data_IF_849164011900
#
_entry.id   IF_849164011900
#
_cell.length_a   1.000
_cell.length_b   1.000
_cell.length_c   1.000
_cell.angle_alpha   90.00
_cell.angle_beta   90.00
_cell.angle_gamma   90.00
#
_symmetry.space_group_name_H-M   'P 1'
#
loop_
_entity.id
_entity.type
_entity.pdbx_description
1 polymer ?
#
# COMPACT_ATOMS: atom_id res chain seq x y z
N UNK A 1 -13.55 -9.98 -66.65
CA UNK A 1 -11.61 -9.87 -66.15
C UNK A 1 -10.94 -8.60 -66.02
N UNK A 2 -11.42 -7.84 -66.23
CA UNK A 2 -10.47 -6.53 -65.71
C UNK A 2 -10.90 -6.13 -64.39
N UNK A 3 -12.42 -5.77 -64.50
CA UNK A 3 -12.86 -5.13 -63.12
C UNK A 3 -12.94 -5.93 -61.70
N UNK A 4 -12.37 -7.44 -61.61
CA UNK A 4 -12.28 -7.86 -60.92
C UNK A 4 -10.33 -8.07 -60.15
N UNK A 5 -9.87 -8.01 -61.22
CA UNK A 5 -8.76 -7.91 -61.10
C UNK A 5 -8.29 -6.39 -60.58
N UNK A 6 -9.26 -4.99 -60.99
CA UNK A 6 -8.64 -4.07 -60.51
C UNK A 6 -9.30 -3.89 -59.18
N UNK A 7 -10.22 -4.63 -58.69
CA UNK A 7 -10.93 -5.16 -57.44
C UNK A 7 -10.01 -5.28 -56.53
N UNK A 8 -9.20 -6.61 -56.87
CA UNK A 8 -8.35 -7.04 -55.91
C UNK A 8 -6.96 -6.73 -55.37
N UNK A 9 -6.67 -5.85 -56.62
CA UNK A 9 -5.66 -5.23 -56.45
C UNK A 9 -6.07 -4.20 -55.46
N UNK A 10 -6.64 -3.30 -55.83
CA UNK A 10 -7.32 -2.19 -54.10
C UNK A 10 -7.36 -3.01 -52.81
N UNK A 11 -8.25 -3.69 -53.26
CA UNK A 11 -8.02 -4.41 -51.91
C UNK A 11 -6.76 -5.16 -50.91
N UNK A 12 -5.80 -5.50 -52.03
CA UNK A 12 -4.83 -6.18 -51.62
C UNK A 12 -4.22 -5.16 -50.92
N UNK A 13 -4.02 -3.86 -51.44
CA UNK A 13 -3.44 -2.72 -51.25
C UNK A 13 -3.82 -2.19 -49.94
N UNK A 14 -4.87 -1.92 -49.83
CA UNK A 14 -5.57 -1.27 -48.85
C UNK A 14 -5.47 -2.37 -47.68
N UNK A 15 -5.49 -3.52 -47.49
CA UNK A 15 -5.09 -4.55 -46.75
C UNK A 15 -3.72 -4.20 -46.46
N UNK A 16 -2.78 -4.05 -47.08
CA UNK A 16 -1.49 -4.19 -46.61
C UNK A 16 -1.20 -3.23 -45.91
N UNK A 17 -1.74 -1.64 -46.91
CA UNK A 17 -1.90 -0.80 -45.49
C UNK A 17 -2.18 -0.55 -44.78
N UNK A 18 -3.29 -0.99 -44.06
CA UNK A 18 -3.89 -1.90 -42.93
C UNK A 18 -2.71 -2.44 -41.57
N UNK A 19 -2.39 -3.13 -42.19
CA UNK A 19 -1.20 -4.47 -41.98
C UNK A 19 0.17 -3.16 -41.64
N UNK A 20 0.46 -2.29 -42.51
CA UNK A 20 1.49 -1.82 -41.84
C UNK A 20 1.83 -0.56 -40.89
N UNK A 21 0.18 0.03 -41.42
CA UNK A 21 -0.07 1.08 -39.70
C UNK A 21 -0.31 0.66 -38.44
N UNK A 22 -0.77 -0.60 -38.42
CA UNK A 22 -1.23 -1.81 -37.34
C UNK A 22 0.34 -1.66 -36.84
N UNK A 23 1.00 -2.32 -37.46
CA UNK A 23 2.71 -2.81 -36.97
C UNK A 23 3.24 -1.46 -37.02
N UNK A 24 2.86 -0.61 -37.35
CA UNK A 24 3.63 0.52 -36.76
C UNK A 24 3.82 1.17 -35.64
N UNK A 25 2.37 1.33 -35.42
CA UNK A 25 1.61 1.49 -34.02
C UNK A 25 2.06 0.38 -33.34
N UNK A 26 2.24 -1.04 -33.25
CA UNK A 26 2.61 -1.40 -32.22
C UNK A 26 4.16 -1.26 -31.85
N UNK A 27 5.43 -0.84 -32.71
CA UNK A 27 6.13 -0.48 -32.75
C UNK A 27 6.77 0.62 -31.72
N UNK A 28 5.60 1.67 -32.18
CA UNK A 28 5.89 2.87 -31.35
C UNK A 28 5.53 2.74 -30.22
N UNK A 29 4.49 1.91 -30.05
CA UNK A 29 3.75 1.72 -28.27
C UNK A 29 5.36 0.43 -27.45
N UNK A 30 5.98 -0.23 -28.38
CA UNK A 30 7.06 -1.05 -27.76
C UNK A 30 8.53 0.10 -27.35
N UNK A 31 8.63 0.60 -28.19
CA UNK A 31 9.95 1.80 -27.78
C UNK A 31 9.45 2.72 -26.63
N UNK A 32 7.97 3.09 -26.52
CA UNK A 32 7.40 3.43 -25.43
C UNK A 32 7.26 3.09 -23.64
N UNK A 33 7.21 1.35 -23.82
CA UNK A 33 7.32 0.59 -22.81
C UNK A 33 8.43 0.25 -22.74
N UNK A 34 9.33 0.20 -23.89
CA UNK A 34 11.02 0.02 -23.16
C UNK A 34 11.20 1.13 -22.18
N UNK A 35 11.03 2.45 -22.85
CA UNK A 35 11.83 4.13 -22.46
C UNK A 35 10.90 4.03 -20.52
N UNK A 36 9.66 3.55 -21.00
CA UNK A 36 8.88 3.88 -19.68
C UNK A 36 8.12 2.79 -19.34
N UNK A 37 8.29 1.53 -17.93
CA UNK A 37 7.82 0.84 -17.93
C UNK A 37 6.03 0.83 -16.91
N UNK A 38 5.84 2.10 -16.97
CA UNK A 38 4.92 2.81 -16.23
C UNK A 38 3.72 2.74 -17.63
N UNK A 39 3.98 3.16 -18.45
CA UNK A 39 3.47 3.24 -19.64
C UNK A 39 2.94 2.02 -20.39
N UNK A 40 3.43 0.89 -20.08
CA UNK A 40 2.80 -0.61 -20.38
C UNK A 40 1.24 -0.53 -19.54
N UNK A 41 1.50 -0.61 -18.26
CA UNK A 41 0.92 -0.84 -17.44
C UNK A 41 -0.25 0.17 -17.40
N UNK A 42 0.02 1.58 -17.95
CA UNK A 42 -1.68 2.53 -18.34
C UNK A 42 -2.09 1.88 -19.50
N UNK A 43 -1.29 1.45 -20.41
CA UNK A 43 -2.10 0.82 -21.73
C UNK A 43 -2.91 -0.26 -21.35
N UNK A 44 -2.39 -1.17 -20.41
CA UNK A 44 -3.16 -2.69 -19.97
C UNK A 44 -4.12 -1.89 -18.65
N UNK A 45 -4.80 -1.18 -18.52
CA UNK A 45 -5.69 -0.68 -17.71
C UNK A 45 -6.63 -0.02 -18.89
N UNK A 46 -5.75 0.90 -19.81
CA UNK A 46 -7.17 1.57 -20.95
C UNK A 46 -7.71 0.26 -21.83
N UNK A 47 -7.09 -0.98 -21.42
CA UNK A 47 -7.63 -2.13 -22.61
C UNK A 47 -8.93 -2.61 -21.71
N UNK A 48 -8.86 -2.29 -19.76
CA UNK A 48 -9.93 -3.13 -19.49
C UNK A 48 -11.34 -2.72 -19.30
N UNK A 49 -12.36 -3.42 -19.94
CA UNK A 49 -13.60 -2.81 -20.08
C UNK A 49 -14.48 -2.41 -18.88
N UNK A 50 -13.73 -3.09 -17.85
CA UNK A 50 -13.93 -2.84 -16.28
C UNK A 50 -13.43 -1.99 -15.47
N UNK A 51 -13.59 -0.64 -15.24
CA UNK A 51 -13.12 0.17 -14.53
C UNK A 51 -12.84 -0.37 -12.63
N UNK A 52 -12.12 -1.38 -12.74
CA UNK A 52 -12.04 -1.94 -11.00
C UNK A 52 -12.14 -0.33 -10.23
N UNK A 53 -13.20 0.19 -10.22
CA UNK A 53 -13.15 0.76 -9.21
C UNK A 53 -13.41 -0.33 -7.78
N UNK A 54 -13.03 0.66 -6.70
CA UNK A 54 -13.89 -0.31 -5.36
C UNK A 54 -15.04 0.04 -5.21
N UNK A 55 -15.79 -1.33 -5.43
CA UNK A 55 -17.16 -1.02 -5.64
C UNK A 55 -17.90 -0.08 -4.53
N UNK A 56 -18.83 0.37 -4.09
CA UNK A 56 -19.33 0.99 -3.19
C UNK A 56 -20.08 -0.13 -2.06
N UNK A 57 -19.36 0.39 -0.81
CA UNK A 57 -19.34 -0.97 0.73
C UNK A 57 -21.15 -0.93 1.01
N UNK A 58 -21.58 -1.87 0.67
CA UNK A 58 -23.55 -2.55 0.89
C UNK A 58 -23.58 -2.33 2.36
N UNK A 59 -24.00 -1.19 3.13
CA UNK A 59 -24.55 -0.95 4.85
C UNK A 59 -25.81 -1.34 5.04
N UNK A 60 -26.30 -0.98 5.83
CA UNK A 60 -27.71 -1.17 6.58
C UNK A 60 -28.82 -0.29 5.78
N UNK A 61 -28.12 1.07 5.25
CA UNK A 61 -28.79 2.02 4.16
C UNK A 61 -28.98 1.73 2.45
N UNK A 62 -28.04 0.87 2.06
CA UNK A 62 -27.79 0.65 0.70
C UNK A 62 -26.21 1.18 0.92
N UNK A 63 -25.83 1.34 -0.62
CA UNK A 63 -24.37 1.18 -1.07
C UNK A 63 -23.76 2.98 -0.27
N UNK A 64 -22.72 3.03 0.17
CA UNK A 64 -21.89 3.85 0.43
C UNK A 64 -22.06 4.81 -0.60
N UNK A 65 -22.65 6.36 0.13
CA UNK A 65 -22.33 7.59 -1.00
C UNK A 65 -21.08 8.40 -1.46
N UNK A 66 -20.39 8.28 -0.33
CA UNK A 66 -18.90 8.37 -0.20
C UNK A 66 -17.48 7.51 0.52
N UNK A 67 -16.53 8.53 0.00
CA UNK A 67 -15.18 7.27 0.79
C UNK A 67 -15.66 7.36 2.33
N UNK A 68 -16.08 9.00 2.94
CA UNK A 68 -16.40 8.74 4.54
C UNK A 68 -16.95 8.04 4.84
N UNK A 69 -18.25 7.46 4.29
CA UNK A 69 -18.88 6.97 4.37
C UNK A 69 -18.32 5.11 4.70
N UNK A 70 -17.91 5.29 3.38
CA UNK A 70 -17.05 4.04 3.08
C UNK A 70 -16.20 3.42 4.77
N UNK A 71 -15.43 4.53 4.81
CA UNK A 71 -14.28 4.34 6.24
C UNK A 71 -14.87 4.04 7.22
N UNK A 72 -15.70 4.49 7.41
CA UNK A 72 -17.14 5.05 8.78
C UNK A 72 -17.60 3.21 8.81
N UNK A 73 -18.38 2.98 7.95
CA UNK A 73 -18.80 1.48 8.02
C UNK A 73 -17.70 0.30 8.10
N UNK A 74 -16.49 0.69 7.57
CA UNK A 74 -15.26 -0.74 7.72
C UNK A 74 -14.41 -0.28 9.22
N UNK A 75 -14.71 0.83 10.01
CA UNK A 75 -14.12 1.04 11.28
C UNK A 75 -15.27 0.10 11.66
N UNK A 76 -16.40 0.70 12.09
CA UNK A 76 -17.70 -0.32 12.65
C UNK A 76 -17.73 -1.60 12.74
N UNK A 77 -17.39 -2.10 11.13
CA UNK A 77 -17.72 -3.50 11.30
C UNK A 77 -15.95 -4.43 11.65
N UNK A 78 -15.06 -3.44 11.77
CA UNK A 78 -14.08 -3.91 12.19
C UNK A 78 -13.31 -4.11 14.11
N UNK A 79 -14.31 -2.72 14.53
CA UNK A 79 -14.40 -2.58 15.91
C UNK A 79 -15.10 -3.90 16.60
N UNK A 80 -16.58 -4.17 15.68
CA UNK A 80 -17.35 -5.12 16.16
C UNK A 80 -16.64 -7.01 16.21
N UNK A 81 -15.76 -6.81 14.90
CA UNK A 81 -14.95 -7.82 14.84
C UNK A 81 -13.70 -8.35 15.42
N UNK A 82 -12.70 -7.10 15.18
CA UNK A 82 -11.50 -7.26 16.74
C UNK A 82 -12.33 -6.49 17.47
N UNK A 83 -13.07 -6.86 18.34
CA UNK A 83 -13.39 -6.23 19.85
C UNK A 83 -12.17 -7.13 20.36
N UNK A 84 -10.95 -5.50 21.13
CA UNK A 84 -10.30 -6.14 22.26
C UNK A 84 -11.01 -7.45 23.17
N UNK A 85 -10.23 -8.69 22.85
CA UNK A 85 -11.25 -9.59 23.87
C UNK A 85 -10.15 -9.25 25.48
N UNK A 86 -10.70 -8.80 26.15
CA UNK A 86 -10.25 -7.90 28.03
C UNK A 86 -8.93 -7.76 27.69
N UNK A 87 -8.68 -6.92 27.77
CA UNK A 87 -7.27 -6.11 27.50
C UNK A 87 -7.02 -6.62 29.03
N UNK A 88 -7.59 -7.07 29.70
CA UNK A 88 -7.14 -7.95 31.32
C UNK A 88 -7.16 -9.62 30.65
N UNK A 89 -7.67 -10.30 29.82
CA UNK A 89 -7.24 -11.73 29.59
C UNK A 89 -5.36 -11.62 29.32
N UNK A 90 -4.82 -11.57 30.17
CA UNK A 90 -3.88 -12.55 30.69
C UNK A 90 -4.02 -14.35 30.20
N UNK A 91 -3.88 -14.35 29.02
CA UNK A 91 -3.25 -15.81 28.22
C UNK A 91 -2.59 -16.63 29.26
N UNK A 92 -2.90 -17.11 30.35
CA UNK A 92 -1.72 -17.92 30.92
C UNK A 92 -0.62 -18.58 30.63
N UNK A 93 -0.52 -18.88 29.18
CA UNK A 93 0.39 -18.96 28.33
C UNK A 93 1.66 -17.86 28.43
N UNK A 94 1.25 -16.45 28.59
CA UNK A 94 2.37 -15.66 28.86
C UNK A 94 2.48 -15.54 30.15
N UNK A 95 2.47 -16.40 31.29
CA UNK A 95 3.09 -16.23 32.32
C UNK A 95 4.05 -17.30 32.66
N UNK A 96 5.50 -16.67 32.14
CA UNK A 96 6.62 -17.28 32.11
C UNK A 96 6.92 -17.13 33.39
N UNK A 97 7.57 -18.57 33.87
CA UNK A 97 7.98 -19.40 34.88
C UNK A 97 8.99 -19.40 35.08
N UNK A 98 9.95 -18.22 33.80
CA UNK A 98 11.46 -18.39 34.01
C UNK A 98 11.55 -17.71 35.16
N UNK A 99 12.58 -18.17 35.73
CA UNK A 99 13.54 -17.10 37.06
C UNK A 99 14.25 -16.13 36.22
N UNK A 100 13.51 -14.89 36.50
CA UNK A 100 13.76 -13.68 36.51
C UNK A 100 14.61 -13.40 35.29
N UNK A 101 14.03 -12.26 34.35
CA UNK A 101 15.19 -11.94 33.68
C UNK A 101 16.66 -11.34 34.17
N UNK A 102 17.55 -11.75 33.99
CA UNK A 102 18.52 -11.43 34.37
C UNK A 102 18.77 -9.45 33.93
N UNK A 103 19.36 -8.71 34.64
CA UNK A 103 18.86 -7.42 34.88
C UNK A 103 19.76 -6.80 33.10
N UNK A 104 18.42 -6.41 33.05
CA UNK A 104 18.43 -5.56 31.68
C UNK A 104 19.57 -4.45 31.55
N UNK A 105 20.30 -4.39 30.98
CA UNK A 105 21.38 -3.05 31.14
C UNK A 105 21.12 -2.32 30.12
N UNK A 106 20.14 -1.18 30.32
CA UNK A 106 19.85 -0.08 29.22
C UNK A 106 20.48 0.67 29.50
N UNK A 107 21.63 1.18 29.24
CA UNK A 107 22.66 2.35 29.08
C UNK A 107 21.85 3.22 28.24
N UNK A 108 21.84 4.59 28.57
CA UNK A 108 22.11 5.92 28.35
C UNK A 108 22.48 5.72 26.31
N UNK A 109 23.86 5.19 25.91
CA UNK A 109 23.99 5.09 24.68
C UNK A 109 23.37 4.47 23.91
N UNK A 110 22.70 2.96 24.28
CA UNK A 110 21.78 2.17 23.82
C UNK A 110 20.41 2.93 23.41
N UNK A 111 19.92 3.75 24.59
CA UNK A 111 18.68 3.80 24.18
C UNK A 111 18.55 5.00 23.23
N UNK A 112 19.63 5.89 23.26
CA UNK A 112 19.65 7.09 22.15
C UNK A 112 20.10 6.63 21.02
N UNK A 113 20.64 5.78 20.38
CA UNK A 113 20.85 4.66 19.68
C UNK A 113 19.57 4.44 19.11
N UNK A 114 18.50 3.95 19.74
CA UNK A 114 17.39 3.31 19.86
C UNK A 114 16.07 4.71 18.82
N UNK A 115 16.34 5.74 19.88
CA UNK A 115 15.29 6.39 19.72
C UNK A 115 15.68 7.14 18.11
N UNK A 116 17.35 7.44 18.28
CA UNK A 116 17.77 7.96 17.02
C UNK A 116 17.65 6.99 15.12
N UNK A 117 17.24 5.83 15.70
CA UNK A 117 16.79 4.92 14.29
C UNK A 117 15.22 4.49 14.60
N UNK A 118 14.59 5.22 15.07
CA UNK A 118 12.63 5.70 15.08
C UNK A 118 12.33 5.81 13.49
N UNK A 119 11.59 4.66 13.06
CA UNK A 119 11.25 5.12 11.61
C UNK A 119 10.47 6.04 11.87
N UNK A 120 10.41 7.35 10.94
CA UNK A 120 9.92 8.78 11.04
C UNK A 120 8.41 8.19 9.98
N UNK A 121 8.52 7.38 9.34
CA UNK A 121 7.13 7.12 8.17
C UNK A 121 5.70 6.13 8.81
N UNK A 122 5.85 6.01 10.58
CA UNK A 122 5.07 5.37 11.31
C UNK A 122 4.24 6.28 11.91
N UNK A 123 3.11 6.17 12.42
CA UNK A 123 2.02 6.59 13.12
C UNK A 123 2.26 6.74 14.67
N UNK A 124 1.54 7.67 15.52
CA UNK A 124 1.74 7.48 16.50
C UNK A 124 1.03 6.40 16.88
N UNK A 125 1.17 5.66 18.58
CA UNK A 125 0.92 4.29 19.08
C UNK A 125 0.04 5.14 20.03
N UNK A 126 -0.60 4.41 20.84
CA UNK A 126 -1.47 4.69 21.58
C UNK A 126 -1.47 5.67 22.72
N UNK A 127 -0.27 6.27 22.95
CA UNK A 127 0.30 7.03 23.76
C UNK A 127 0.12 8.68 22.50
N UNK A 128 -0.19 8.35 21.28
CA UNK A 128 -0.07 9.65 20.51
C UNK A 128 1.43 10.83 20.15
N UNK A 129 1.99 10.27 20.89
CA UNK A 129 3.27 10.48 20.52
C UNK A 129 4.04 10.15 19.00
N UNK A 130 4.35 11.40 18.04
CA UNK A 130 5.26 11.02 17.06
C UNK A 130 6.01 10.23 17.15
N UNK A 131 7.34 9.48 16.50
CA UNK A 131 8.21 8.62 16.60
C UNK A 131 9.07 9.94 16.15
N UNK A 132 9.07 11.16 15.04
CA UNK A 132 10.30 12.32 15.10
C UNK A 132 10.11 12.88 16.18
N UNK A 133 9.11 13.29 17.44
CA UNK A 133 9.44 13.86 18.51
C UNK A 133 10.66 13.04 19.44
N UNK A 134 10.30 11.77 19.03
CA UNK A 134 11.26 11.06 20.05
C UNK A 134 12.79 10.99 19.65
N UNK A 135 12.61 10.79 18.54
CA UNK A 135 13.97 11.08 17.57
C UNK A 135 14.60 12.34 18.01
N UNK A 136 13.94 13.61 17.89
CA UNK A 136 14.58 14.94 18.17
C UNK A 136 15.08 15.39 19.40
N UNK A 137 14.34 14.37 20.67
CA UNK A 137 14.38 14.56 22.05
C UNK A 137 15.50 13.49 22.42
N UNK A 138 15.99 12.70 21.34
CA UNK A 138 16.76 11.43 21.67
C UNK A 138 17.95 11.91 22.89
N UNK A 139 18.83 13.20 22.56
CA UNK A 139 19.80 13.43 23.24
C UNK A 139 19.21 14.03 25.30
N UNK A 140 17.93 14.23 24.90
CA UNK A 140 17.64 14.50 26.06
C UNK A 140 16.84 13.24 26.84
N UNK A 141 16.27 12.37 26.25
CA UNK A 141 15.14 11.25 26.64
C UNK A 141 16.08 10.43 26.51
N UNK A 142 17.65 10.35 26.66
CA UNK A 142 18.16 8.94 26.52
C UNK A 142 18.74 8.23 28.05
N UNK A 143 18.94 9.68 28.68
CA UNK A 143 19.52 9.50 30.41
C UNK A 143 18.33 9.17 31.25
N UNK A 144 17.41 10.34 31.05
CA UNK A 144 15.75 9.46 31.86
C UNK A 144 15.61 8.42 31.86
N UNK A 145 15.52 7.82 30.47
CA UNK A 145 15.09 6.32 30.32
C UNK A 145 15.80 5.32 30.66
N UNK A 146 16.98 5.64 30.74
CA UNK A 146 17.71 4.49 31.10
C UNK A 146 17.68 4.19 32.98
N UNK A 147 17.53 5.63 33.74
CA UNK A 147 17.10 5.45 34.88
C UNK A 147 15.65 5.09 35.03
N UNK A 148 15.10 5.50 34.56
CA UNK A 148 13.33 4.41 34.45
C UNK A 148 13.09 3.74 34.58
N UNK A 149 14.15 2.85 33.09
CA UNK A 149 14.03 1.25 33.16
C UNK A 149 15.15 0.55 33.64
N UNK A 150 16.11 0.71 34.56
CA UNK A 150 17.23 0.14 35.09
C UNK A 150 16.52 -0.28 36.48
#
# INVERSE_FOLDING_TARGET
>A
DGAYRQYKHIRNTCTKAIREDRLQYQTKLMDKFASNPRSLFRYAASLRQAKTGVSQLLGLNGPTNNDGDAANLLAAHYSQTFQPADINFIDDSFICNSTGLSEVDLSADLLFRKLQHLRLDTSPGPDMVHPALLREAASILATPLSVMFS
#
